data_IF_808036399821
#
_entry.id   IF_808036399821
#
_cell.length_a   1.000
_cell.length_b   1.000
_cell.length_c   1.000
_cell.angle_alpha   90.00
_cell.angle_beta   90.00
_cell.angle_gamma   90.00
#
_symmetry.space_group_name_H-M   'P 1'
#
loop_
_entity.id
_entity.type
_entity.pdbx_description
1 polymer ?
#
# COMPACT_ATOMS: atom_id res chain seq x y z
N UNK A 1 84.15 27.97 1.99
CA UNK A 1 83.78 28.42 0.51
C UNK A 1 82.57 29.23 1.04
N UNK A 2 81.97 30.21 1.00
CA UNK A 2 80.48 31.09 1.20
C UNK A 2 79.33 30.26 0.00
N UNK A 3 78.40 30.01 0.19
CA UNK A 3 77.61 29.92 -0.62
C UNK A 3 76.08 30.26 -0.18
N UNK A 4 75.45 31.21 0.11
CA UNK A 4 74.26 32.07 0.68
C UNK A 4 73.27 31.20 -0.31
N UNK A 5 72.21 29.91 -0.43
CA UNK A 5 71.08 30.39 -0.98
C UNK A 5 69.81 30.44 -0.46
N UNK A 6 69.17 31.56 -0.95
CA UNK A 6 67.92 32.32 -0.68
C UNK A 6 66.70 31.19 -0.84
N UNK A 7 66.19 31.76 0.49
CA UNK A 7 64.80 31.16 0.55
C UNK A 7 63.66 32.14 -0.36
N UNK A 8 63.17 31.21 -1.49
CA UNK A 8 61.94 31.75 -2.09
C UNK A 8 60.63 31.18 -0.94
N UNK A 9 60.18 31.88 -0.38
CA UNK A 9 58.66 31.66 0.29
C UNK A 9 57.70 31.86 -1.09
N UNK A 10 57.09 30.91 -2.22
CA UNK A 10 56.22 30.74 -2.64
C UNK A 10 55.26 30.90 -2.04
N UNK A 11 54.03 31.84 -1.52
CA UNK A 11 52.87 31.63 -1.54
C UNK A 11 51.80 31.33 -1.40
N UNK A 12 51.68 29.97 -1.95
CA UNK A 12 50.69 29.18 -2.76
C UNK A 12 49.15 29.55 -1.92
N UNK A 13 48.48 30.58 -2.97
CA UNK A 13 46.90 31.03 -2.39
C UNK A 13 46.24 29.59 -3.06
N UNK A 14 46.08 28.83 -1.89
CA UNK A 14 44.53 27.92 -2.08
C UNK A 14 43.42 28.02 -1.96
N UNK A 15 43.36 28.58 -3.11
CA UNK A 15 41.75 28.57 -3.28
C UNK A 15 40.79 27.72 -2.89
N UNK A 16 40.33 27.44 -1.54
CA UNK A 16 38.93 26.32 -1.36
C UNK A 16 38.13 27.41 -2.03
N UNK A 17 38.22 26.84 -3.15
CA UNK A 17 36.59 26.49 -3.92
C UNK A 17 35.67 26.02 -2.76
N UNK A 18 34.36 26.35 -2.57
CA UNK A 18 33.18 25.33 -2.18
C UNK A 18 32.91 24.27 -3.16
N UNK A 19 32.95 22.72 -2.60
CA UNK A 19 32.54 21.87 -3.23
C UNK A 19 31.38 22.38 -3.70
N UNK A 20 30.65 22.55 -4.72
CA UNK A 20 29.43 22.30 -4.57
C UNK A 20 29.00 20.39 -4.74
N UNK A 21 28.08 20.41 -3.59
CA UNK A 21 27.75 19.21 -3.20
C UNK A 21 26.58 19.28 -4.50
N UNK A 22 27.03 18.11 -5.70
CA UNK A 22 26.29 17.65 -6.30
C UNK A 22 24.77 17.49 -5.75
N UNK A 23 23.41 17.96 -6.29
CA UNK A 23 22.08 18.14 -5.71
C UNK A 23 22.15 16.59 -5.65
N UNK A 24 22.09 15.76 -4.64
CA UNK A 24 21.60 14.06 -4.81
C UNK A 24 20.93 14.19 -6.13
N UNK A 25 21.74 13.42 -7.23
CA UNK A 25 20.18 12.92 -8.43
C UNK A 25 19.43 12.58 -7.15
N UNK A 26 18.28 12.56 -7.44
CA UNK A 26 16.57 11.50 -7.01
C UNK A 26 16.57 10.50 -8.07
N UNK A 27 16.71 9.54 -7.56
CA UNK A 27 16.57 8.72 -8.50
C UNK A 27 15.40 9.11 -9.40
N UNK A 28 15.57 8.52 -10.20
CA UNK A 28 14.68 9.15 -11.75
C UNK A 28 13.44 8.14 -11.69
N UNK A 29 12.67 8.68 -10.62
CA UNK A 29 11.73 8.07 -11.01
C UNK A 29 10.75 8.35 -11.93
N UNK A 30 11.00 7.35 -13.14
CA UNK A 30 9.91 7.49 -14.18
C UNK A 30 8.68 7.38 -13.00
N UNK A 31 7.54 8.29 -13.56
CA UNK A 31 6.66 8.71 -13.21
C UNK A 31 5.38 6.72 -13.30
N UNK A 32 5.00 6.50 -12.63
CA UNK A 32 4.45 5.17 -12.90
C UNK A 32 3.49 4.76 -13.90
N UNK A 33 3.72 4.08 -14.72
CA UNK A 33 2.56 3.89 -15.76
C UNK A 33 0.93 3.34 -15.30
N UNK A 34 0.41 3.64 -14.65
CA UNK A 34 -0.83 3.52 -14.73
C UNK A 34 -1.77 2.51 -15.66
N UNK A 35 -1.18 2.90 -16.91
CA UNK A 35 -2.53 2.42 -18.04
C UNK A 35 -1.76 0.78 -18.31
N UNK A 36 -0.63 0.04 -18.16
CA UNK A 36 0.33 -1.16 -18.11
C UNK A 36 -1.28 -2.00 -17.86
N UNK A 37 -1.89 -2.82 -18.51
CA UNK A 37 -2.38 -4.16 -18.23
C UNK A 37 -1.52 -4.93 -17.81
N UNK A 38 -2.71 -6.04 -16.63
CA UNK A 38 -2.14 -7.16 -16.11
C UNK A 38 -1.50 -8.24 -17.53
N UNK A 39 -0.74 -8.70 -17.68
CA UNK A 39 -0.27 -9.43 -18.44
C UNK A 39 -1.17 -10.97 -18.18
N UNK A 40 -1.46 -11.43 -19.71
CA UNK A 40 -1.77 -12.23 -20.13
C UNK A 40 -2.09 -13.11 -19.20
N UNK A 41 -2.42 -13.97 -18.27
CA UNK A 41 -2.99 -15.48 -17.28
C UNK A 41 -2.01 -15.12 -16.17
N UNK A 42 -1.62 -13.97 -15.96
CA UNK A 42 -1.46 -13.88 -14.55
C UNK A 42 -2.14 -13.05 -13.63
N UNK A 43 -1.97 -13.10 -12.25
CA UNK A 43 -2.99 -12.90 -11.58
C UNK A 43 -3.20 -11.76 -10.61
N UNK A 44 -3.87 -10.74 -10.60
CA UNK A 44 -3.99 -9.28 -10.39
C UNK A 44 -3.76 -9.61 -8.92
N UNK A 45 -3.85 -10.24 -7.99
CA UNK A 45 -3.93 -10.87 -6.14
C UNK A 45 -3.06 -11.59 -5.97
N UNK A 46 -1.89 -11.10 -5.13
CA UNK A 46 -0.99 -12.34 -4.52
C UNK A 46 -1.52 -12.32 -2.87
N UNK A 47 -1.39 -13.91 -2.38
CA UNK A 47 -1.52 -13.90 -1.23
C UNK A 47 -0.68 -13.51 -0.10
N UNK A 48 -0.75 -12.76 0.47
CA UNK A 48 -0.07 -12.53 2.10
C UNK A 48 0.43 -13.26 2.85
N UNK A 49 1.39 -13.59 3.37
CA UNK A 49 1.67 -14.42 4.49
C UNK A 49 1.42 -13.50 6.02
N UNK A 50 0.97 -14.17 6.80
CA UNK A 50 0.80 -13.49 8.04
C UNK A 50 1.87 -12.69 8.58
N UNK A 51 3.20 -13.25 8.73
CA UNK A 51 4.33 -12.14 8.78
C UNK A 51 4.67 -11.01 8.26
N UNK A 52 3.78 -10.90 7.11
CA UNK A 52 3.94 -9.52 6.28
C UNK A 52 2.69 -9.08 6.56
N UNK A 53 1.39 -9.33 6.71
CA UNK A 53 0.89 -8.30 7.21
C UNK A 53 0.43 -7.01 7.38
N UNK A 54 0.00 -5.70 7.29
CA UNK A 54 0.23 -4.70 7.58
C UNK A 54 0.03 -4.73 9.17
N UNK A 55 0.00 -3.46 9.67
CA UNK A 55 -0.46 -3.56 10.94
C UNK A 55 -1.92 -2.73 11.46
N UNK A 56 -2.22 -4.36 10.96
CA UNK A 56 -4.24 -4.70 11.64
C UNK A 56 -4.40 -4.22 13.06
N UNK A 57 -3.37 -3.57 14.06
CA UNK A 57 -3.45 -3.12 15.52
C UNK A 57 -4.19 -1.90 14.96
N UNK A 58 -3.48 -1.34 14.41
CA UNK A 58 -3.49 0.43 14.81
C UNK A 58 -4.71 0.71 13.67
N UNK A 59 -5.07 -0.28 12.41
CA UNK A 59 -6.49 -0.14 12.06
C UNK A 59 -7.21 -0.37 12.69
N UNK A 60 -7.44 -1.03 13.73
CA UNK A 60 -8.34 -1.61 15.01
C UNK A 60 -8.72 -0.36 15.63
N UNK A 61 -7.56 0.34 15.92
CA UNK A 61 -8.02 1.53 16.93
C UNK A 61 -8.41 2.48 16.76
N UNK A 62 -8.12 2.95 14.94
CA UNK A 62 -8.61 4.03 14.07
C UNK A 62 -9.66 4.05 13.42
N UNK A 63 -10.06 3.10 13.44
CA UNK A 63 -11.24 2.29 13.05
C UNK A 63 -12.51 3.63 12.45
N UNK A 64 -13.24 3.23 11.31
CA UNK A 64 -14.45 4.39 11.56
C UNK A 64 -15.53 4.24 12.11
N UNK A 65 -16.50 4.76 12.53
CA UNK A 65 -17.80 4.86 13.11
C UNK A 65 -18.65 4.31 12.12
N UNK A 66 -18.85 4.66 11.14
CA UNK A 66 -19.60 3.71 10.43
C UNK A 66 -19.42 2.71 9.25
N UNK A 67 -17.89 2.32 9.75
CA UNK A 67 -17.83 1.02 8.95
C UNK A 67 -18.81 0.06 8.98
N UNK A 68 -19.96 -0.43 10.55
CA UNK A 68 -20.83 -0.95 10.25
C UNK A 68 -21.60 -1.41 9.40
N UNK A 69 -21.95 -0.09 9.26
CA UNK A 69 -23.39 0.84 8.14
C UNK A 69 -22.83 -0.09 6.50
N UNK A 70 -21.19 0.50 6.57
CA UNK A 70 -20.71 0.30 5.73
C UNK A 70 -20.64 -1.27 5.03
N UNK A 71 -20.21 -2.16 5.88
CA UNK A 71 -20.73 -3.73 5.34
C UNK A 71 -21.99 -4.06 5.39
N UNK A 72 -22.98 -3.70 5.98
CA UNK A 72 -24.42 -3.94 6.37
C UNK A 72 -24.78 -3.26 4.45
N UNK A 73 -24.49 -2.25 3.81
CA UNK A 73 -24.65 -1.79 2.22
C UNK A 73 -24.42 -2.96 1.64
N UNK A 74 -22.63 -3.14 1.85
CA UNK A 74 -22.58 -4.68 1.16
C UNK A 74 -22.85 -5.45 0.64
N UNK A 75 -23.50 -6.08 2.19
CA UNK A 75 -24.46 -7.32 2.14
C UNK A 75 -25.51 -7.19 1.21
N UNK A 76 -25.75 -5.70 1.48
CA UNK A 76 -27.22 -5.39 0.40
C UNK A 76 -26.92 -5.77 -0.82
N UNK A 77 -25.42 -5.09 -1.30
CA UNK A 77 -25.31 -5.34 -2.60
C UNK A 77 -24.96 -6.60 -3.29
N UNK A 78 -24.66 -7.30 -2.09
CA UNK A 78 -24.72 -8.93 -2.47
C UNK A 78 -25.52 -9.60 -2.87
N UNK A 79 -27.17 -9.54 -2.24
CA UNK A 79 -28.23 -10.13 -2.27
C UNK A 79 -29.11 -9.52 -3.67
N UNK A 80 -27.91 -8.21 -4.28
CA UNK A 80 -28.54 -8.12 -5.58
C UNK A 80 -28.11 -8.82 -6.87
N UNK A 81 -29.10 -9.42 -7.34
CA UNK A 81 -28.90 -11.02 -8.75
C UNK A 81 -27.90 -10.51 -9.80
N UNK A 82 -27.17 -8.86 -10.03
CA UNK A 82 -26.67 -8.45 -11.00
C UNK A 82 -25.39 -8.97 -10.15
N UNK A 83 -24.75 -8.93 -8.48
CA UNK A 83 -23.96 -8.72 -7.91
C UNK A 83 -23.16 -10.11 -8.73
N UNK A 84 -23.53 -11.08 -9.13
CA UNK A 84 -23.16 -12.39 -9.27
C UNK A 84 -22.13 -12.41 -10.75
N UNK A 85 -22.61 -11.55 -11.41
CA UNK A 85 -22.10 -11.23 -12.52
C UNK A 85 -20.61 -11.35 -13.05
N UNK A 86 -20.01 -11.00 -12.41
CA UNK A 86 -18.33 -10.79 -11.95
C UNK A 86 -17.66 -12.42 -10.92
N UNK A 87 -18.38 -12.97 -10.73
CA UNK A 87 -17.79 -13.95 -9.84
C UNK A 87 -17.87 -15.35 -10.67
N UNK A 88 -16.95 -16.01 -10.21
CA UNK A 88 -15.47 -15.81 -9.40
C UNK A 88 -14.45 -14.65 -10.19
N UNK A 89 -13.88 -14.17 -9.02
CA UNK A 89 -12.84 -12.89 -9.14
C UNK A 89 -11.59 -13.92 -8.78
N UNK A 90 -10.48 -14.23 -9.32
CA UNK A 90 -9.20 -14.40 -8.69
C UNK A 90 -9.19 -15.67 -7.91
N UNK A 91 -10.76 -16.74 -8.07
CA UNK A 91 -10.82 -17.68 -7.74
C UNK A 91 -11.52 -17.63 -6.21
N UNK A 92 -12.31 -16.45 -5.81
CA UNK A 92 -12.95 -16.14 -4.91
C UNK A 92 -14.68 -16.30 -5.64
N UNK A 93 -15.72 -17.54 -4.93
CA UNK A 93 -16.47 -17.67 -5.35
C UNK A 93 -17.43 -16.22 -4.78
N UNK A 94 -18.78 -15.39 -5.12
CA UNK A 94 -19.44 -14.95 -5.36
C UNK A 94 -20.36 -14.65 -3.35
N UNK A 95 -20.30 -16.57 -2.90
CA UNK A 95 -20.56 -16.73 -1.97
C UNK A 95 -19.73 -16.69 -1.04
N UNK A 96 -18.45 -17.16 -1.33
CA UNK A 96 -17.16 -16.55 -0.59
C UNK A 96 -17.05 -15.06 0.09
N UNK A 97 -16.71 -14.22 -1.18
CA UNK A 97 -17.01 -12.95 -0.97
C UNK A 97 -17.97 -12.35 0.08
N UNK A 98 -19.05 -12.70 -0.21
CA UNK A 98 -20.44 -12.40 0.28
C UNK A 98 -20.25 -12.89 2.23
N UNK A 99 -19.61 -14.05 2.22
CA UNK A 99 -19.61 -14.85 3.40
C UNK A 99 -18.44 -13.71 4.35
N UNK A 100 -17.40 -13.59 3.46
CA UNK A 100 -16.31 -12.69 4.09
C UNK A 100 -16.84 -11.43 4.52
N UNK A 101 -17.59 -10.64 3.89
CA UNK A 101 -17.94 -9.62 4.40
C UNK A 101 -19.48 -9.57 5.80
N UNK A 102 -19.99 -10.73 5.64
CA UNK A 102 -20.64 -10.97 6.72
C UNK A 102 -19.80 -11.78 8.30
N UNK A 103 -18.67 -12.71 7.93
CA UNK A 103 -17.53 -12.85 8.78
C UNK A 103 -17.02 -11.46 9.77
N UNK A 104 -16.63 -10.67 8.87
CA UNK A 104 -15.44 -9.54 8.91
C UNK A 104 -16.55 -8.44 9.38
N UNK A 105 -17.87 -8.09 9.83
CA UNK A 105 -18.91 -7.83 10.60
C UNK A 105 -19.41 -8.12 11.69
N UNK A 106 -19.39 -9.68 11.72
CA UNK A 106 -19.34 -10.32 12.77
C UNK A 106 -18.26 -10.38 14.41
N UNK A 107 -16.94 -10.17 13.65
CA UNK A 107 -16.12 -10.20 14.30
C UNK A 107 -15.98 -8.60 14.60
N UNK A 108 -16.33 -7.66 14.03
CA UNK A 108 -16.13 -5.71 14.76
C UNK A 108 -17.07 -6.02 15.73
N UNK A 109 -18.71 -6.88 15.68
CA UNK A 109 -19.26 -6.62 16.75
C UNK A 109 -19.03 -7.48 18.07
N UNK A 110 -18.66 -8.46 17.80
CA UNK A 110 -18.20 -9.68 18.97
C UNK A 110 -17.10 -9.43 19.61
N UNK A 111 -16.01 -8.83 18.76
CA UNK A 111 -14.56 -8.43 19.43
C UNK A 111 -14.33 -7.77 20.65
N UNK A 112 -14.31 -7.63 22.13
CA UNK A 112 -14.44 -6.83 22.83
C UNK A 112 -12.59 -6.16 23.00
N UNK A 113 -12.25 -6.68 22.20
CA UNK A 113 -10.37 -6.53 22.58
C UNK A 113 -9.96 -6.56 21.38
N UNK A 114 -8.33 -5.66 20.93
CA UNK A 114 -7.97 -5.30 20.25
C UNK A 114 -7.20 -7.16 19.57
N UNK A 115 -6.82 -7.76 20.76
CA UNK A 115 -6.36 -9.16 20.53
C UNK A 115 -7.09 -9.91 19.89
N UNK A 116 -7.96 -10.10 20.46
CA UNK A 116 -9.16 -10.92 20.17
C UNK A 116 -9.77 -10.94 18.70
N UNK A 117 -9.66 -9.34 18.26
CA UNK A 117 -10.25 -9.27 16.49
C UNK A 117 -8.63 -9.24 15.95
N UNK A 118 -7.87 -9.62 16.62
CA UNK A 118 -6.44 -9.64 15.80
C UNK A 118 -5.95 -11.15 15.12
N UNK A 119 -6.66 -12.13 16.43
CA UNK A 119 -6.23 -13.56 16.18
C UNK A 119 -7.38 -13.85 15.64
N UNK A 120 -8.75 -13.71 15.52
CA UNK A 120 -9.70 -13.89 14.80
C UNK A 120 -9.71 -13.66 13.45
N UNK A 121 -9.39 -12.58 12.77
CA UNK A 121 -8.86 -12.29 11.20
C UNK A 121 -7.78 -13.32 10.87
N UNK A 122 -7.10 -13.21 11.57
CA UNK A 122 -5.82 -13.91 11.21
C UNK A 122 -5.90 -15.45 11.38
N UNK A 123 -6.99 -16.17 11.82
CA UNK A 123 -7.53 -17.65 11.96
C UNK A 123 -8.33 -17.50 10.68
N UNK A 124 -9.15 -16.96 10.20
CA UNK A 124 -10.37 -16.66 9.73
C UNK A 124 -10.29 -16.26 7.89
N UNK A 125 -9.50 -15.26 7.48
CA UNK A 125 -8.93 -14.48 6.68
C UNK A 125 -7.86 -14.66 5.86
N UNK A 126 -8.15 -14.99 4.65
CA UNK A 126 -6.86 -15.10 4.02
C UNK A 126 -6.25 -13.17 3.37
N UNK A 127 -5.25 -12.71 3.72
CA UNK A 127 -5.04 -11.61 2.96
C UNK A 127 -4.39 -11.35 1.61
N UNK A 128 -5.07 -10.75 0.76
CA UNK A 128 -4.42 -10.72 -0.45
C UNK A 128 -4.13 -9.18 -0.73
N UNK A 129 -2.72 -8.88 -1.48
CA UNK A 129 -2.01 -7.83 -1.93
C UNK A 129 -2.17 -7.63 -3.40
N UNK A 130 -2.95 -6.43 -4.01
CA UNK A 130 -2.80 -6.23 -5.95
C UNK A 130 -1.21 -6.13 -6.28
N UNK A 131 -1.34 -6.31 -7.69
CA UNK A 131 0.15 -7.04 -7.63
C UNK A 131 0.54 -5.18 -8.35
N UNK A 132 0.07 -4.28 -8.42
CA UNK A 132 0.08 -2.89 -8.55
C UNK A 132 0.83 -2.63 -10.19
N UNK A 133 0.27 -1.21 -10.58
CA UNK A 133 1.19 -0.77 -11.65
C UNK A 133 2.52 -1.21 -11.88
N UNK A 134 3.34 -1.80 -10.91
CA UNK A 134 4.41 -2.10 -11.08
C UNK A 134 5.10 -3.67 -10.49
N UNK A 135 4.02 -4.46 -10.39
CA UNK A 135 4.16 -5.68 -9.51
C UNK A 135 4.76 -5.64 -8.66
N UNK A 136 5.14 -4.33 -7.31
CA UNK A 136 5.72 -4.15 -6.12
C UNK A 136 4.27 -3.81 -5.56
N UNK A 137 3.35 -3.53 -5.97
CA UNK A 137 1.75 -3.12 -5.25
C UNK A 137 1.63 -1.97 -5.18
N UNK A 138 1.93 -0.85 -6.26
CA UNK A 138 2.59 0.61 -6.19
C UNK A 138 0.68 0.52 -6.93
N UNK A 139 -0.32 1.32 -6.04
CA UNK A 139 -1.53 1.76 -6.59
C UNK A 139 -1.82 3.51 -6.81
N UNK A 140 -2.52 3.74 -7.49
CA UNK A 140 -3.23 5.04 -7.54
C UNK A 140 -4.44 5.54 -6.86
N UNK A 141 -4.63 6.02 -5.64
CA UNK A 141 -5.93 6.62 -4.92
C UNK A 141 -6.09 8.00 -5.65
N UNK A 142 -6.93 7.83 -6.01
CA UNK A 142 -8.28 8.97 -6.91
C UNK A 142 -9.51 9.08 -6.06
N UNK A 143 -10.20 10.31 -5.90
CA UNK A 143 -11.59 10.83 -5.18
C UNK A 143 -12.81 11.35 -6.32
N UNK A 144 -13.79 11.00 -5.89
CA UNK A 144 -15.18 11.31 -6.53
C UNK A 144 -16.34 11.45 -5.65
N UNK A 145 -17.18 12.24 -5.87
CA UNK A 145 -18.39 12.62 -5.06
C UNK A 145 -19.42 12.75 -5.73
N UNK A 146 -20.75 12.72 -5.07
CA UNK A 146 -21.83 13.13 -5.29
C UNK A 146 -22.37 14.44 -5.23
N UNK A 147 -22.53 15.13 -6.63
CA UNK A 147 -22.64 17.05 -6.53
C UNK A 147 -24.59 17.05 -5.93
N UNK A 148 -24.41 17.85 -5.45
CA UNK A 148 -25.96 18.64 -5.16
C UNK A 148 -25.66 19.24 -6.03
N UNK A 149 -27.83 19.87 -6.64
CA UNK A 149 -27.31 21.12 -7.71
C UNK A 149 -28.09 21.68 -6.98
#
# INVERSE_FOLDING_TARGET
>A
MYTRFLILVTISATLIGCSNKQPAELPSTATPDYTRPLPEGERALRLVQVQQWPDMGHAWDNRDLFLQDSLDLSLGWFDAPSSKQWFPMEGVTHKQAKQSVLEFRTLLTESQTKEEFLDRVASTFNLYESGGCDDNGTVLFTGYYSPDF
#
